data_IF_042185595766
#
_entry.id   IF_042185595766
#
_cell.length_a   1.000
_cell.length_b   1.000
_cell.length_c   1.000
_cell.angle_alpha   90.00
_cell.angle_beta   90.00
_cell.angle_gamma   90.00
#
_symmetry.space_group_name_H-M   'P 1'
#
loop_
_entity.id
_entity.type
_entity.pdbx_description
1 polymer ?
#
# COMPACT_ATOMS: atom_id res chain seq x y z
N UNK A 1 -61.90 -5.29 6.65
CA UNK A 1 -60.97 -5.71 7.30
C UNK A 1 -59.66 -4.52 7.05
N UNK A 2 -59.35 -3.92 7.90
CA UNK A 2 -57.99 -3.14 8.30
C UNK A 2 -56.89 -4.12 8.33
N UNK A 3 -55.35 -3.56 7.64
CA UNK A 3 -55.12 -1.98 7.96
C UNK A 3 -53.47 -2.59 7.58
N UNK A 4 -53.06 -1.54 6.51
CA UNK A 4 -51.61 -1.27 6.05
C UNK A 4 -50.49 -2.17 7.03
N UNK A 5 -49.53 -2.87 6.47
CA UNK A 5 -48.60 -3.38 7.54
C UNK A 5 -46.97 -2.11 7.31
N UNK A 6 -47.08 -1.21 8.21
CA UNK A 6 -46.18 0.12 8.18
C UNK A 6 -44.83 -1.16 8.28
N UNK A 7 -43.81 -0.93 7.49
CA UNK A 7 -42.53 -0.61 7.14
C UNK A 7 -41.97 0.11 8.72
N UNK A 8 -41.19 -0.46 9.74
CA UNK A 8 -40.48 0.10 10.67
C UNK A 8 -39.29 -0.29 11.79
N UNK A 9 -38.50 -0.75 11.51
CA UNK A 9 -37.10 -1.37 12.47
C UNK A 9 -36.08 -0.37 12.14
N UNK A 10 -36.26 0.66 12.86
CA UNK A 10 -35.09 1.17 13.81
C UNK A 10 -33.71 1.22 13.44
N UNK A 11 -33.32 2.18 12.71
CA UNK A 11 -31.52 2.06 12.81
C UNK A 11 -30.91 2.31 13.97
N UNK A 12 -29.97 1.63 14.11
CA UNK A 12 -28.73 1.82 15.14
C UNK A 12 -28.03 2.32 14.70
N UNK A 13 -27.71 2.79 15.35
CA UNK A 13 -26.21 4.14 15.27
C UNK A 13 -25.42 3.09 15.25
N UNK A 14 -24.23 3.30 14.60
CA UNK A 14 -22.40 3.14 14.69
C UNK A 14 -21.76 3.55 16.40
N UNK A 15 -21.43 2.39 16.73
CA UNK A 15 -20.25 2.85 17.75
C UNK A 15 -18.68 1.59 17.81
N UNK A 16 -18.05 1.47 16.58
CA UNK A 16 -16.27 1.85 17.84
C UNK A 16 -16.48 0.00 18.17
N UNK A 17 -15.54 -0.95 17.28
CA UNK A 17 -15.36 -2.01 17.80
C UNK A 17 -13.59 -1.62 18.06
N UNK A 18 -13.58 -0.99 19.15
CA UNK A 18 -11.96 -0.20 19.17
C UNK A 18 -11.40 -1.38 20.34
N UNK A 19 -10.40 -1.63 20.04
CA UNK A 19 -9.44 -2.26 21.12
C UNK A 19 -9.50 -3.34 21.66
N UNK A 20 -8.94 -4.76 21.23
CA UNK A 20 -8.58 -5.31 21.81
C UNK A 20 -7.18 -5.42 22.10
N UNK A 21 -6.22 -4.78 23.08
CA UNK A 21 -5.06 -4.82 22.92
C UNK A 21 -5.17 -4.50 24.57
N UNK A 22 -5.38 -5.66 25.26
CA UNK A 22 -4.91 -5.43 26.38
C UNK A 22 -3.82 -6.36 26.68
N UNK A 23 -2.22 -5.56 26.83
CA UNK A 23 -1.08 -6.05 26.88
C UNK A 23 -0.18 -5.19 27.00
N UNK A 24 -0.22 -4.05 25.97
CA UNK A 24 1.40 -3.11 26.39
C UNK A 24 1.45 -2.33 27.52
N UNK A 25 1.50 -2.37 28.76
CA UNK A 25 2.21 -1.57 29.28
C UNK A 25 2.77 -0.21 28.89
N UNK A 26 2.05 1.13 29.16
CA UNK A 26 3.11 1.76 28.13
C UNK A 26 4.05 2.04 28.56
N UNK A 27 5.35 2.01 27.77
CA UNK A 27 7.10 2.19 28.23
C UNK A 27 7.09 3.75 28.85
N UNK A 28 7.18 4.06 30.03
CA UNK A 28 7.27 5.34 30.25
C UNK A 28 8.34 6.13 29.16
N UNK A 29 7.73 7.14 28.72
CA UNK A 29 9.00 8.24 27.92
C UNK A 29 10.24 9.20 28.58
N UNK A 30 11.17 8.46 28.46
CA UNK A 30 12.05 8.52 29.51
C UNK A 30 12.91 10.13 28.62
N UNK A 31 13.05 10.91 29.06
CA UNK A 31 13.28 12.49 28.90
C UNK A 31 14.25 12.12 27.98
N UNK A 32 14.44 13.29 26.58
CA UNK A 32 15.61 12.97 25.76
C UNK A 32 16.73 13.33 25.93
N UNK A 33 17.62 11.73 25.56
CA UNK A 33 18.80 11.97 25.82
C UNK A 33 19.32 13.42 25.19
N UNK A 34 20.18 13.72 26.23
CA UNK A 34 20.99 14.77 25.37
C UNK A 34 21.81 14.41 24.62
N UNK A 35 21.62 15.33 23.32
CA UNK A 35 22.70 15.07 21.81
C UNK A 35 23.90 15.11 22.05
N UNK A 36 25.05 14.23 22.71
CA UNK A 36 26.44 13.91 22.62
C UNK A 36 26.75 13.92 21.34
N UNK A 37 27.79 14.85 21.06
CA UNK A 37 27.91 14.91 19.50
C UNK A 37 28.99 13.30 19.70
N UNK A 38 28.37 12.40 18.82
CA UNK A 38 29.41 11.39 18.65
C UNK A 38 30.86 11.49 17.98
N UNK A 39 31.53 10.53 17.96
CA UNK A 39 33.17 10.81 17.65
C UNK A 39 32.84 11.01 16.24
N UNK A 40 33.43 12.25 15.50
CA UNK A 40 33.60 12.45 13.91
C UNK A 40 34.12 10.90 13.18
N UNK A 41 32.83 10.41 12.19
CA UNK A 41 33.12 9.75 11.13
C UNK A 41 34.57 10.46 10.23
N UNK A 42 35.41 9.23 9.95
CA UNK A 42 36.48 9.68 8.67
C UNK A 42 35.95 9.95 7.99
N UNK A 43 36.87 11.14 6.92
CA UNK A 43 36.22 11.45 5.53
C UNK A 43 36.43 10.43 4.19
N UNK A 44 35.46 10.25 3.54
CA UNK A 44 35.04 8.74 2.47
C UNK A 44 33.74 8.10 2.61
N UNK A 45 33.05 8.47 3.49
CA UNK A 45 31.57 7.83 3.70
C UNK A 45 30.89 8.71 2.49
N UNK A 46 30.94 8.64 0.94
CA UNK A 46 30.03 9.47 0.42
C UNK A 46 28.65 8.65 0.76
N UNK A 47 27.69 9.29 1.17
CA UNK A 47 26.30 9.47 1.08
C UNK A 47 25.80 9.58 -0.38
N UNK A 48 26.05 8.34 -0.88
CA UNK A 48 25.09 8.36 -2.26
C UNK A 48 23.90 9.41 -2.15
N UNK A 49 24.26 10.18 -3.29
CA UNK A 49 23.35 11.53 -3.44
C UNK A 49 21.94 10.84 -3.22
N UNK A 50 20.96 11.48 -2.40
CA UNK A 50 19.77 11.42 -2.07
C UNK A 50 19.85 12.65 -3.01
N UNK A 51 19.39 12.53 -4.64
CA UNK A 51 19.28 13.25 -5.30
C UNK A 51 18.36 14.13 -5.29
N UNK A 52 18.58 15.64 -5.16
CA UNK A 52 17.74 16.17 -4.86
C UNK A 52 16.81 16.89 -6.09
N UNK A 53 15.51 16.78 -6.22
CA UNK A 53 14.37 17.54 -6.17
C UNK A 53 14.65 17.25 -7.92
N UNK A 54 14.10 16.10 -8.63
CA UNK A 54 13.33 16.04 -9.77
C UNK A 54 12.04 15.82 -9.16
N UNK A 55 11.21 16.51 -9.48
CA UNK A 55 9.86 16.14 -9.50
C UNK A 55 9.04 15.14 -9.36
N UNK A 56 9.62 14.32 -8.34
CA UNK A 56 9.07 13.30 -8.12
C UNK A 56 8.21 12.23 -8.78
N UNK A 57 7.90 12.05 -10.08
CA UNK A 57 6.51 11.25 -10.78
C UNK A 57 6.24 10.30 -10.39
N UNK A 58 7.26 9.66 -9.19
CA UNK A 58 6.37 8.87 -8.00
C UNK A 58 6.63 9.22 -6.16
N UNK A 59 5.62 8.86 -5.67
CA UNK A 59 5.89 8.84 -4.36
C UNK A 59 6.97 8.13 -3.55
N UNK A 60 7.35 8.90 -2.17
CA UNK A 60 8.52 8.19 -1.27
C UNK A 60 8.43 6.98 -1.21
N UNK A 61 7.28 6.53 -0.87
CA UNK A 61 6.59 5.25 -0.65
C UNK A 61 7.10 4.19 -1.62
N UNK A 62 7.36 4.87 -2.72
CA UNK A 62 7.53 3.84 -4.18
C UNK A 62 9.38 3.42 -4.15
N UNK A 63 9.54 2.32 -3.91
CA UNK A 63 10.90 2.11 -3.96
C UNK A 63 11.76 2.12 -4.96
N UNK A 64 13.29 2.64 -5.37
CA UNK A 64 13.76 2.88 -6.17
C UNK A 64 14.31 1.67 -7.55
N UNK A 65 13.64 0.51 -6.62
CA UNK A 65 13.85 -0.45 -7.25
C UNK A 65 12.45 -0.82 -7.94
N UNK A 66 11.46 -0.48 -7.86
CA UNK A 66 9.95 -0.51 -8.50
C UNK A 66 10.17 0.05 -9.27
N UNK A 67 10.31 1.62 -9.11
CA UNK A 67 10.49 2.55 -10.15
C UNK A 67 11.13 1.91 -11.70
N UNK A 68 12.05 1.35 -11.49
CA UNK A 68 12.63 0.77 -12.42
C UNK A 68 12.11 0.18 -13.28
N UNK A 69 10.98 -0.44 -12.41
CA UNK A 69 10.08 -1.68 -13.36
C UNK A 69 8.94 -0.49 -14.61
N UNK A 70 8.50 0.38 -13.94
CA UNK A 70 7.72 1.35 -14.83
C UNK A 70 8.28 2.12 -15.68
N UNK A 71 9.87 2.54 -15.59
CA UNK A 71 10.51 2.70 -16.63
C UNK A 71 11.17 2.06 -17.92
N UNK A 72 10.86 0.61 -17.65
CA UNK A 72 11.63 0.11 -18.61
C UNK A 72 10.41 -0.91 -19.56
N UNK A 73 10.78 -0.64 -21.03
CA UNK A 73 9.94 -1.11 -21.94
C UNK A 73 9.71 -3.03 -21.41
N UNK A 74 9.10 -2.95 -21.48
CA UNK A 74 8.47 -4.87 -21.55
C UNK A 74 8.50 -5.50 -19.93
N UNK A 75 7.68 -5.12 -19.11
CA UNK A 75 7.57 -5.66 -17.60
C UNK A 75 7.17 -7.37 -17.95
N UNK A 76 8.03 -8.35 -17.70
CA UNK A 76 7.40 -9.65 -17.40
C UNK A 76 6.00 -9.72 -16.55
N UNK A 77 4.94 -9.67 -16.59
CA UNK A 77 4.04 -9.88 -15.34
C UNK A 77 3.43 -11.59 -15.53
N UNK A 78 2.89 -11.84 -14.21
CA UNK A 78 2.02 -12.65 -13.92
C UNK A 78 0.04 -13.34 -14.53
N UNK A 79 -0.08 -12.00 -14.50
CA UNK A 79 -1.37 -12.14 -14.88
C UNK A 79 -1.98 -10.60 -15.67
N UNK A 80 -3.17 -10.50 -16.42
CA UNK A 80 -3.55 -9.48 -17.28
C UNK A 80 -4.83 -9.11 -16.82
N UNK A 81 -5.30 -7.59 -16.78
CA UNK A 81 -6.74 -7.04 -16.77
C UNK A 81 -6.97 -7.02 -17.43
N UNK A 82 -7.82 -6.83 -18.57
CA UNK A 82 -8.87 -6.05 -19.76
C UNK A 82 -10.35 -6.16 -19.77
N UNK A 83 -10.47 -5.06 -19.61
CA UNK A 83 -12.31 -4.76 -19.33
C UNK A 83 -12.83 -5.65 -21.15
N UNK A 84 -11.85 -5.25 -21.93
CA UNK A 84 -12.79 -5.98 -23.17
C UNK A 84 -12.69 -7.31 -22.97
N UNK A 85 -12.02 -7.99 -21.95
CA UNK A 85 -11.87 -9.82 -21.84
C UNK A 85 -11.00 -10.44 -22.42
N UNK A 86 -9.57 -9.50 -23.52
CA UNK A 86 -8.65 -10.55 -23.46
C UNK A 86 -7.33 -10.43 -22.73
N UNK A 87 -7.70 -10.40 -21.69
CA UNK A 87 -6.98 -10.55 -20.49
C UNK A 87 -7.30 -12.08 -19.69
N UNK A 88 -6.61 -11.94 -18.33
CA UNK A 88 -6.95 -13.30 -17.65
C UNK A 88 -8.24 -12.99 -16.64
N UNK A 89 -8.07 -11.69 -16.68
CA UNK A 89 -9.35 -10.83 -15.46
C UNK A 89 -9.85 -9.97 -16.02
N UNK A 90 -11.14 -9.53 -16.11
CA UNK A 90 -11.65 -8.36 -16.65
C UNK A 90 -11.77 -7.49 -15.18
N UNK A 91 -11.59 -8.20 -13.38
CA UNK A 91 -11.67 -7.23 -12.98
C UNK A 91 -10.32 -7.21 -12.26
N UNK A 92 -10.13 -6.00 -11.41
CA UNK A 92 -8.81 -5.53 -10.91
C UNK A 92 -9.46 -6.58 -9.34
N UNK A 93 -10.16 -6.95 -8.92
CA UNK A 93 -10.07 -7.48 -7.12
C UNK A 93 -10.01 -9.15 -7.60
N UNK A 94 -10.58 -9.77 -8.85
CA UNK A 94 -10.45 -11.08 -8.94
C UNK A 94 -8.69 -11.22 -9.17
N UNK A 95 -7.93 -10.43 -10.30
CA UNK A 95 -6.55 -10.79 -10.34
C UNK A 95 -5.64 -10.49 -8.85
N UNK A 96 -6.33 -9.82 -7.98
CA UNK A 96 -6.49 -9.36 -6.41
C UNK A 96 -6.10 -10.50 -5.97
N UNK A 97 -7.28 -11.44 -5.57
CA UNK A 97 -7.35 -12.89 -5.09
C UNK A 97 -6.73 -13.83 -5.88
N UNK A 98 -6.48 -13.82 -6.97
CA UNK A 98 -5.12 -14.72 -7.20
C UNK A 98 -4.22 -14.47 -7.09
N UNK A 99 -3.50 -13.71 -6.37
CA UNK A 99 -1.66 -13.93 -5.60
C UNK A 99 -1.75 -14.23 -4.57
N UNK A 100 -0.91 -15.31 -4.34
CA UNK A 100 -0.54 -16.06 -3.43
C UNK A 100 -0.02 -15.31 -2.27
N UNK A 101 -1.22 -16.09 -1.35
CA UNK A 101 -0.71 -15.91 0.17
C UNK A 101 0.10 -15.87 1.01
N UNK A 102 1.32 -14.76 1.43
CA UNK A 102 2.36 -15.00 1.94
C UNK A 102 3.68 -15.01 0.89
N UNK A 103 3.95 -14.79 -0.45
CA UNK A 103 5.15 -15.15 -1.20
C UNK A 103 6.10 -13.80 -1.19
N UNK A 104 7.42 -14.65 -1.08
CA UNK A 104 8.53 -13.90 -0.77
C UNK A 104 9.07 -13.08 -1.89
N UNK A 105 8.01 -13.16 -3.33
CA UNK A 105 8.62 -12.81 -4.63
C UNK A 105 7.39 -11.76 -4.97
N UNK A 106 7.39 -11.15 -5.79
CA UNK A 106 6.80 -10.10 -6.82
C UNK A 106 5.67 -10.58 -7.41
N UNK A 107 4.40 -10.54 -7.32
CA UNK A 107 3.72 -11.13 -8.17
C UNK A 107 2.91 -9.37 -8.41
N UNK A 108 3.19 -9.04 -10.55
CA UNK A 108 2.96 -8.55 -11.07
C UNK A 108 1.37 -8.59 -11.99
N UNK A 109 0.68 -7.53 -11.62
CA UNK A 109 -1.00 -7.50 -12.11
C UNK A 109 -0.21 -6.55 -13.13
N UNK A 110 -0.58 -6.70 -14.72
CA UNK A 110 -0.65 -5.55 -15.57
C UNK A 110 -2.12 -5.32 -16.19
N UNK A 111 -2.15 -4.25 -16.07
CA UNK A 111 -3.80 -3.36 -16.28
C UNK A 111 -3.49 -2.73 -17.68
N UNK A 112 -4.81 -3.15 -18.30
CA UNK A 112 -4.51 -2.76 -20.10
C UNK A 112 -5.18 -1.57 -19.76
N UNK A 113 -5.13 -0.26 -20.42
CA UNK A 113 -5.71 0.90 -21.00
C UNK A 113 -6.94 0.27 -21.11
N UNK A 114 -7.79 1.12 -20.70
CA UNK A 114 -9.34 1.23 -21.11
C UNK A 114 -9.42 2.15 -22.19
N UNK A 115 -9.67 1.99 -23.60
CA UNK A 115 -10.14 3.11 -24.07
C UNK A 115 -11.64 3.07 -24.02
N UNK A 116 -12.35 4.14 -23.56
CA UNK A 116 -13.54 4.86 -23.59
C UNK A 116 -13.38 6.10 -24.50
#
# INVERSE_FOLDING_TARGET
>A
MAECLWTASTVHLVSSNLLSLSGQKPQPITKPRPIGKGPTAPPGRTLGNIDEDEESQFPDWFRPEDRRILETNGVSYDVSVAQDGTGNFTTIMDAVREAPDYSWTRFVIYIKKVYT
#
